data_IF_814676701354
#
_entry.id   IF_814676701354
#
_cell.length_a   1.000
_cell.length_b   1.000
_cell.length_c   1.000
_cell.angle_alpha   90.00
_cell.angle_beta   90.00
_cell.angle_gamma   90.00
#
_symmetry.space_group_name_H-M   'P 1'
#
loop_
_entity.id
_entity.type
_entity.pdbx_description
1 polymer ?
2 water ?
#
# COMPACT_ATOMS: atom_id res chain seq x y z
N UNK A 5 10.62 1.66 7.09
CA UNK A 5 9.39 2.50 7.11
C UNK A 5 9.39 3.35 8.38
N UNK A 6 8.53 4.36 8.44
CA UNK A 6 8.28 5.04 9.69
C UNK A 6 7.36 4.23 10.58
N UNK A 7 7.60 4.31 11.88
CA UNK A 7 6.82 3.48 12.79
C UNK A 7 7.04 2.00 12.50
N UNK A 8 5.94 1.28 12.29
CA UNK A 8 5.96 -0.18 12.33
C UNK A 8 4.93 -0.74 11.37
N UNK A 9 4.72 -2.06 11.45
CA UNK A 9 4.00 -2.81 10.42
C UNK A 9 3.52 -4.14 10.99
N UNK A 10 2.20 -4.33 11.03
CA UNK A 10 1.57 -5.63 11.24
C UNK A 10 0.74 -5.98 10.02
N UNK A 11 0.89 -5.18 8.97
CA UNK A 11 0.33 -5.44 7.66
C UNK A 11 1.22 -6.42 6.90
N UNK A 12 0.59 -7.37 6.25
CA UNK A 12 1.37 -8.32 5.54
C UNK A 12 1.62 -7.81 4.14
N UNK A 13 2.83 -8.01 3.63
CA UNK A 13 3.12 -7.56 2.27
C UNK A 13 2.33 -8.33 1.22
N UNK A 14 2.13 -7.66 0.09
CA UNK A 14 1.61 -8.27 -1.13
C UNK A 14 2.59 -7.99 -2.26
N UNK A 15 2.72 -8.93 -3.22
CA UNK A 15 3.65 -8.81 -4.33
C UNK A 15 2.87 -8.56 -5.62
N UNK A 16 3.28 -7.51 -6.36
CA UNK A 16 2.78 -7.27 -7.69
C UNK A 16 3.43 -8.15 -8.75
N UNK A 17 2.94 -8.01 -9.97
CA UNK A 17 3.40 -8.88 -11.04
C UNK A 17 4.79 -8.50 -11.52
N UNK A 18 5.18 -7.24 -11.32
CA UNK A 18 6.52 -6.75 -11.62
C UNK A 18 7.47 -6.91 -10.43
N UNK A 19 7.02 -7.57 -9.37
CA UNK A 19 7.86 -7.80 -8.22
C UNK A 19 7.81 -6.71 -7.18
N UNK A 20 7.10 -5.62 -7.43
CA UNK A 20 6.93 -4.63 -6.38
C UNK A 20 6.31 -5.22 -5.12
N UNK A 21 6.83 -4.83 -3.98
CA UNK A 21 6.31 -5.27 -2.71
C UNK A 21 5.56 -4.12 -2.07
N UNK A 22 4.30 -4.36 -1.73
CA UNK A 22 3.48 -3.36 -1.06
C UNK A 22 3.26 -3.74 0.39
N UNK A 23 3.38 -2.78 1.28
CA UNK A 23 3.08 -3.04 2.69
C UNK A 23 2.64 -1.74 3.33
N UNK A 24 1.66 -1.82 4.25
CA UNK A 24 1.21 -0.66 5.00
C UNK A 24 2.05 -0.45 6.20
N UNK A 25 1.88 0.71 6.84
CA UNK A 25 2.72 1.11 7.97
C UNK A 25 1.95 1.94 8.98
N UNK A 26 2.43 1.89 10.24
CA UNK A 26 1.82 2.65 11.33
C UNK A 26 1.91 4.15 11.09
N UNK A 27 2.80 4.59 10.22
CA UNK A 27 2.95 6.01 9.94
C UNK A 27 1.99 6.51 8.88
N UNK A 28 0.99 5.71 8.51
CA UNK A 28 -0.12 6.08 7.62
C UNK A 28 0.16 5.93 6.13
N UNK A 29 1.26 5.33 5.74
CA UNK A 29 1.56 5.14 4.33
C UNK A 29 1.32 3.71 3.89
N UNK A 30 0.94 3.56 2.62
CA UNK A 30 1.18 2.34 1.88
C UNK A 30 2.48 2.50 1.11
N UNK A 31 3.45 1.65 1.40
CA UNK A 31 4.75 1.66 0.75
C UNK A 31 4.74 0.70 -0.44
N UNK A 32 5.36 1.15 -1.53
CA UNK A 32 5.68 0.32 -2.68
C UNK A 32 7.19 0.29 -2.75
N UNK A 33 7.76 -0.89 -2.56
CA UNK A 33 9.21 -1.09 -2.48
C UNK A 33 9.65 -1.98 -3.65
N UNK A 34 10.72 -1.57 -4.35
CA UNK A 34 11.26 -2.40 -5.43
C UNK A 34 11.95 -3.64 -4.85
N UNK A 35 12.09 -4.71 -5.64
CA UNK A 35 12.77 -5.92 -5.14
C UNK A 35 14.21 -5.71 -4.75
N UNK A 36 14.79 -4.59 -5.08
CA UNK A 36 16.13 -4.28 -4.62
C UNK A 36 16.16 -3.56 -3.28
N UNK A 37 15.01 -3.32 -2.64
CA UNK A 37 14.97 -2.62 -1.37
C UNK A 37 14.84 -1.12 -1.46
N UNK A 38 14.85 -0.57 -2.66
CA UNK A 38 14.70 0.86 -2.86
C UNK A 38 13.23 1.23 -3.03
N UNK A 39 12.86 2.35 -2.41
CA UNK A 39 11.49 2.82 -2.44
C UNK A 39 11.10 3.15 -3.87
N UNK A 40 9.93 2.69 -4.26
CA UNK A 40 9.31 3.11 -5.51
C UNK A 40 8.46 4.35 -5.28
N UNK A 41 7.50 4.25 -4.35
CA UNK A 41 6.70 5.38 -3.91
C UNK A 41 6.05 5.00 -2.61
N UNK A 42 5.51 6.00 -1.92
CA UNK A 42 4.68 5.79 -0.75
C UNK A 42 3.45 6.66 -0.87
N UNK A 43 2.30 6.08 -0.58
CA UNK A 43 1.04 6.77 -0.75
C UNK A 43 0.45 7.09 0.61
N UNK A 44 0.04 8.33 0.78
CA UNK A 44 -0.40 8.85 2.06
C UNK A 44 -1.88 8.54 2.23
N UNK A 45 -2.19 7.71 3.22
CA UNK A 45 -3.55 7.46 3.66
C UNK A 45 -3.84 8.24 4.93
N UNK A 46 -5.10 8.21 5.33
CA UNK A 46 -5.53 8.99 6.48
C UNK A 46 -5.27 8.37 7.83
N UNK A 47 -4.68 7.19 7.88
CA UNK A 47 -4.54 6.49 9.15
C UNK A 47 -3.69 5.25 8.99
N UNK A 48 -3.45 4.59 10.12
CA UNK A 48 -2.52 3.47 10.17
C UNK A 48 -3.04 2.33 9.32
N UNK A 49 -2.19 1.80 8.45
CA UNK A 49 -2.55 0.74 7.52
C UNK A 49 -2.07 -0.57 8.14
N UNK A 50 -2.97 -1.29 8.82
CA UNK A 50 -2.68 -2.65 9.24
C UNK A 50 -3.28 -3.68 8.31
N UNK A 51 -4.21 -3.27 7.45
CA UNK A 51 -4.74 -4.19 6.45
C UNK A 51 -3.62 -4.61 5.50
N UNK A 52 -3.64 -5.90 5.09
CA UNK A 52 -2.74 -6.34 4.03
C UNK A 52 -3.30 -5.94 2.66
N UNK A 53 -2.47 -5.47 1.72
CA UNK A 53 -3.01 -5.04 0.42
C UNK A 53 -3.39 -6.22 -0.47
N UNK A 54 -4.30 -5.95 -1.39
CA UNK A 54 -4.64 -6.89 -2.43
C UNK A 54 -4.39 -6.21 -3.76
N UNK A 55 -4.02 -7.01 -4.74
CA UNK A 55 -3.62 -6.51 -6.04
C UNK A 55 -4.55 -7.04 -7.11
N UNK A 56 -5.12 -6.13 -7.89
CA UNK A 56 -6.00 -6.53 -8.97
C UNK A 56 -5.25 -7.00 -10.23
N UNK A 57 -6.02 -7.64 -11.13
CA UNK A 57 -5.50 -8.17 -12.38
C UNK A 57 -4.86 -7.08 -13.22
N UNK A 58 -5.27 -5.83 -13.04
CA UNK A 58 -4.67 -4.72 -13.77
C UNK A 58 -3.60 -3.99 -12.94
N UNK A 59 -3.20 -4.55 -11.81
CA UNK A 59 -2.17 -3.93 -11.01
C UNK A 59 -2.65 -2.97 -9.95
N UNK A 60 -3.93 -2.58 -9.96
CA UNK A 60 -4.44 -1.72 -8.90
C UNK A 60 -4.22 -2.36 -7.53
N UNK A 61 -3.82 -1.53 -6.58
CA UNK A 61 -3.56 -1.94 -5.20
C UNK A 61 -4.70 -1.46 -4.31
N UNK A 62 -5.28 -2.38 -3.56
CA UNK A 62 -6.38 -2.07 -2.67
C UNK A 62 -5.94 -2.26 -1.24
N UNK A 63 -6.26 -1.31 -0.38
CA UNK A 63 -5.93 -1.48 1.03
C UNK A 63 -6.99 -0.76 1.83
N UNK A 64 -7.31 -1.28 2.99
CA UNK A 64 -8.19 -0.59 3.91
C UNK A 64 -7.44 0.38 4.76
N UNK A 65 -8.18 1.27 5.42
CA UNK A 65 -7.55 2.28 6.27
C UNK A 65 -8.40 2.56 7.51
N UNK A 66 -7.72 2.81 8.64
CA UNK A 66 -8.42 3.00 9.92
C UNK A 66 -9.44 4.13 9.85
N UNK A 67 -9.17 5.15 9.05
CA UNK A 67 -10.19 6.15 8.74
C UNK A 67 -11.37 5.48 8.04
N UNK A 68 -12.29 6.26 7.52
CA UNK A 68 -13.19 5.69 6.54
C UNK A 68 -12.33 5.27 5.33
N UNK A 69 -12.84 4.34 4.51
CA UNK A 69 -12.35 4.14 3.15
C UNK A 69 -11.60 2.83 2.90
N UNK A 70 -11.98 2.16 1.81
CA UNK A 70 -11.10 1.29 1.05
C UNK A 70 -10.45 2.19 0.00
N UNK A 71 -9.14 2.07 -0.15
CA UNK A 71 -8.35 2.83 -1.12
C UNK A 71 -8.05 1.94 -2.32
N UNK A 72 -8.16 2.52 -3.52
CA UNK A 72 -7.69 1.91 -4.75
C UNK A 72 -6.59 2.81 -5.28
N UNK A 73 -5.38 2.27 -5.38
CA UNK A 73 -4.20 3.05 -5.78
C UNK A 73 -3.66 2.48 -7.09
N UNK A 74 -3.37 3.35 -8.05
CA UNK A 74 -2.79 2.89 -9.31
C UNK A 74 -1.35 2.46 -9.07
N UNK A 75 -0.80 1.63 -9.96
CA UNK A 75 0.59 1.17 -9.78
C UNK A 75 1.62 2.29 -9.76
N UNK A 76 1.30 3.43 -10.33
CA UNK A 76 2.16 4.61 -10.26
C UNK A 76 2.04 5.38 -8.95
N UNK A 77 1.26 4.89 -8.00
CA UNK A 77 1.15 5.52 -6.72
C UNK A 77 0.12 6.62 -6.62
N UNK A 78 -0.69 6.82 -7.65
CA UNK A 78 -1.71 7.86 -7.64
C UNK A 78 -3.06 7.25 -7.28
N UNK A 79 -3.81 7.98 -6.47
CA UNK A 79 -5.14 7.55 -6.07
C UNK A 79 -6.00 7.29 -7.29
N UNK A 80 -6.59 6.11 -7.33
CA UNK A 80 -7.63 5.80 -8.32
C UNK A 80 -8.99 6.19 -7.75
N UNK A 81 -9.33 5.67 -6.58
CA UNK A 81 -10.50 6.14 -5.84
C UNK A 81 -10.35 5.71 -4.39
N UNK A 82 -11.18 6.29 -3.52
CA UNK A 82 -11.43 5.84 -2.17
C UNK A 82 -12.93 5.68 -2.00
N UNK A 83 -13.33 4.61 -1.34
CA UNK A 83 -14.73 4.36 -1.10
C UNK A 83 -15.10 4.98 0.24
#
# INVERSE_FOLDING_TARGET
GSHMTGGSVHSSPAIGQDGTIYVGSNDHYLYAINPNGKLKWKFETGGSVHSSPAIGQDGTIYVGSNDHYLYAINPNGKLKWKFE
#
